data_IF_900063803740
#
_entry.id   IF_900063803740
#
_cell.length_a   1.000
_cell.length_b   1.000
_cell.length_c   1.000
_cell.angle_alpha   90.00
_cell.angle_beta   90.00
_cell.angle_gamma   90.00
#
_symmetry.space_group_name_H-M   'P 1'
#
loop_
_entity.id
_entity.type
_entity.pdbx_description
1 polymer ?
#
# COMPACT_ATOMS: atom_id res chain seq x y z
N UNK A 1 -6.00 -2.30 -0.95
CA UNK A 1 -4.87 -2.75 0.46
C UNK A 1 -4.49 -1.35 0.86
N UNK A 2 -3.58 -0.85 -0.09
CA UNK A 2 -2.67 0.62 0.40
C UNK A 2 -3.58 1.45 1.36
N UNK A 3 -4.88 1.30 1.17
CA UNK A 3 -5.85 2.54 1.46
C UNK A 3 -6.19 2.27 3.09
N UNK A 4 -6.15 1.21 3.19
CA UNK A 4 -6.66 0.22 4.73
C UNK A 4 -6.09 0.79 5.78
N UNK A 5 -4.67 1.56 5.65
CA UNK A 5 -3.61 2.00 6.32
C UNK A 5 -3.96 3.32 6.81
N UNK A 6 -5.21 4.00 6.26
CA UNK A 6 -5.05 5.41 6.70
C UNK A 6 -6.31 4.78 7.65
N UNK A 7 -6.32 5.93 9.22
CA UNK A 7 -6.47 5.67 10.61
C UNK A 7 -8.40 5.53 10.17
N UNK A 8 -9.13 6.41 9.60
CA UNK A 8 -10.57 6.53 9.21
C UNK A 8 -10.91 5.33 8.38
N UNK A 9 -10.31 4.46 7.99
CA UNK A 9 -10.38 3.22 6.93
C UNK A 9 -10.71 1.93 8.27
N UNK A 10 -9.50 2.46 9.28
CA UNK A 10 -9.45 1.52 10.01
C UNK A 10 -10.77 1.43 11.73
N UNK A 11 -10.47 3.15 11.78
CA UNK A 11 -12.10 3.60 12.29
C UNK A 11 -13.38 2.74 11.48
N UNK A 12 -13.77 3.06 10.80
CA UNK A 12 -14.67 2.79 10.13
C UNK A 12 -15.10 1.24 9.69
N UNK A 13 -14.08 0.33 9.58
CA UNK A 13 -14.36 -1.18 9.95
C UNK A 13 -14.49 -1.49 11.12
N UNK A 14 -13.84 -0.71 12.28
CA UNK A 14 -14.16 -1.22 13.64
C UNK A 14 -15.51 -0.95 14.11
N UNK A 15 -15.51 0.36 13.53
CA UNK A 15 -17.01 0.76 13.54
C UNK A 15 -18.35 -0.19 12.98
N UNK A 16 -18.16 -0.90 11.69
CA UNK A 16 -18.70 -1.25 11.20
C UNK A 16 -19.13 -2.91 11.87
N UNK A 17 -17.89 -3.14 12.47
CA UNK A 17 -18.51 -4.73 12.77
C UNK A 17 -19.89 -4.32 14.28
N UNK A 18 -20.45 -3.20 14.68
CA UNK A 18 -21.60 -2.70 15.08
C UNK A 18 -22.70 -2.48 14.36
N UNK A 19 -22.64 -2.52 13.27
CA UNK A 19 -23.74 -1.88 12.12
C UNK A 19 -24.77 -3.23 12.58
N UNK A 20 -25.95 -2.91 12.18
CA UNK A 20 -27.05 -3.91 12.18
C UNK A 20 -27.54 -3.88 10.93
N UNK A 21 -26.78 -4.36 10.00
CA UNK A 21 -27.30 -4.46 8.48
C UNK A 21 -26.43 -4.70 7.50
N UNK A 22 -26.87 -4.73 6.04
CA UNK A 22 -25.93 -5.21 4.97
C UNK A 22 -24.94 -3.77 4.75
N UNK A 23 -23.67 -4.51 4.75
CA UNK A 23 -22.97 -4.00 4.48
C UNK A 23 -21.30 -4.71 4.01
N UNK A 24 -21.22 -4.63 3.10
CA UNK A 24 -20.58 -5.21 2.19
C UNK A 24 -19.07 -4.31 2.03
N UNK A 25 -17.83 -5.01 2.54
CA UNK A 25 -16.44 -4.42 2.46
C UNK A 25 -15.62 -5.17 1.40
N UNK A 26 -15.42 -4.50 0.41
CA UNK A 26 -14.48 -5.25 -0.44
C UNK A 26 -13.40 -4.65 -0.56
N UNK A 27 -12.19 -5.74 0.30
CA UNK A 27 -10.50 -5.59 0.44
C UNK A 27 -9.96 -6.09 -1.21
N UNK A 28 -9.85 -5.26 -2.01
CA UNK A 28 -8.75 -5.10 -3.53
C UNK A 28 -7.73 -5.52 -2.89
N UNK A 29 -6.83 -6.63 -2.40
CA UNK A 29 -5.87 -6.88 -2.33
C UNK A 29 -4.54 -7.51 -2.90
N UNK A 30 -3.80 -6.47 -3.64
CA UNK A 30 -2.66 -6.65 -4.84
C UNK A 30 -1.51 -6.24 -3.99
N UNK A 31 -1.22 -6.95 -2.96
CA UNK A 31 0.17 -6.45 -1.69
C UNK A 31 1.19 -5.01 -2.34
N UNK A 32 0.26 -4.36 -2.95
CA UNK A 32 0.61 -3.17 -3.05
C UNK A 32 -0.02 -1.33 -2.27
N UNK A 33 0.89 -0.79 -2.29
CA UNK A 33 0.18 0.68 -2.06
C UNK A 33 0.93 1.65 -3.73
N UNK A 34 1.43 2.32 -2.98
CA UNK A 34 2.46 2.81 -4.56
C UNK A 34 4.00 2.10 -4.57
N UNK A 35 4.63 2.15 -3.62
CA UNK A 35 5.50 0.78 -3.20
C UNK A 35 4.94 -0.07 -2.23
N UNK A 36 5.71 -1.05 -1.78
CA UNK A 36 5.86 -2.29 -0.96
C UNK A 36 5.30 -1.71 0.47
N UNK A 37 4.35 -3.04 0.38
CA UNK A 37 3.35 -2.69 2.05
C UNK A 37 4.15 -2.50 3.40
N UNK A 38 4.12 -2.01 3.96
CA UNK A 38 4.86 -2.04 5.60
C UNK A 38 4.10 -2.08 6.78
N UNK A 39 4.30 -3.01 7.63
CA UNK A 39 3.59 -3.23 8.54
C UNK A 39 2.92 -4.51 9.06
N UNK A 40 2.17 -4.19 10.32
CA UNK A 40 1.36 -5.52 10.92
C UNK A 40 0.40 -5.70 10.45
N UNK A 41 -0.70 -4.60 9.99
CA UNK A 41 -2.03 -5.13 9.09
C UNK A 41 -1.31 -6.17 7.86
N UNK A 42 -0.37 -5.93 6.62
CA UNK A 42 0.16 -6.08 5.98
C UNK A 42 0.73 -7.44 5.96
N UNK A 43 1.00 -7.35 6.87
CA UNK A 43 1.31 -8.87 7.48
C UNK A 43 0.34 -9.81 7.82
N UNK A 44 -0.61 -9.27 8.50
CA UNK A 44 -2.08 -10.25 8.73
C UNK A 44 -2.75 -10.65 7.23
N UNK A 45 -2.64 -9.67 6.22
CA UNK A 45 -3.45 -9.58 4.75
C UNK A 45 -2.47 -10.97 4.14
N UNK A 46 -1.32 -10.92 4.28
CA UNK A 46 0.24 -11.56 3.49
C UNK A 46 -0.48 -13.13 4.55
N UNK A 47 -0.43 -12.76 5.48
CA UNK A 47 -1.09 -14.15 5.90
C UNK A 47 -2.29 -15.13 5.70
N UNK A 48 -3.33 -14.27 6.15
CA UNK A 48 -4.68 -14.53 4.96
C UNK A 48 -4.35 -14.84 3.35
N UNK A 49 -3.37 -14.09 2.67
CA UNK A 49 -3.21 -14.92 1.43
C UNK A 49 -2.61 -16.31 1.54
N UNK A 50 -1.42 -16.15 1.81
CA UNK A 50 -0.68 -17.39 1.81
C UNK A 50 -1.30 -18.50 2.57
N UNK A 51 -2.16 -18.28 3.69
CA UNK A 51 -3.17 -19.59 4.08
C UNK A 51 -4.78 -19.88 3.29
N UNK A 52 -4.75 -18.98 2.42
CA UNK A 52 -6.18 -19.34 1.94
C UNK A 52 -7.37 -18.68 2.63
N UNK A 53 -6.92 -17.43 2.97
CA UNK A 53 -8.19 -17.15 3.75
C UNK A 53 -8.00 -17.40 5.24
N UNK A 54 -7.49 -17.82 5.45
CA UNK A 54 -7.45 -18.67 7.02
C UNK A 54 -5.42 -18.10 7.63
N UNK A 55 -5.66 -17.69 8.57
CA UNK A 55 -4.51 -17.07 9.59
C UNK A 55 -4.67 -17.35 11.12
N UNK A 56 -3.43 -17.09 12.05
CA UNK A 56 -3.98 -17.17 13.15
C UNK A 56 -4.97 -16.13 13.92
N UNK A 57 -4.55 -15.02 13.16
CA UNK A 57 -5.18 -13.91 13.18
C UNK A 57 -5.81 -13.52 12.10
N UNK A 58 -7.09 -12.88 12.16
CA UNK A 58 -7.83 -11.67 10.76
C UNK A 58 -8.66 -11.01 11.73
N UNK A 59 -7.78 -9.61 10.95
CA UNK A 59 -8.20 -8.32 11.19
C UNK A 59 -9.51 -8.02 11.19
N UNK A 60 -10.14 -8.70 10.32
CA UNK A 60 -11.64 -8.48 9.83
C UNK A 60 -12.41 -9.05 10.61
N UNK A 61 -12.67 -10.47 11.13
CA UNK A 61 -12.91 -11.20 12.32
C UNK A 61 -13.25 -10.49 13.39
N UNK A 62 -11.38 -10.26 13.83
CA UNK A 62 -11.37 -9.62 15.30
C UNK A 62 -12.24 -8.55 15.56
N UNK A 63 -12.92 -7.85 14.52
CA UNK A 63 -13.39 -6.17 14.29
C UNK A 63 -14.78 -6.48 14.53
N UNK A 64 -15.11 -8.03 14.21
CA UNK A 64 -16.46 -8.20 14.30
C UNK A 64 -17.21 -8.64 12.77
N UNK A 65 -16.39 -8.00 11.64
CA UNK A 65 -17.47 -8.46 10.52
C UNK A 65 -17.19 -10.00 9.93
N UNK A 66 -18.10 -10.44 9.39
CA UNK A 66 -17.90 -11.73 8.24
C UNK A 66 -17.16 -11.82 7.60
N UNK A 67 -16.28 -13.13 7.62
CA UNK A 67 -15.33 -12.87 6.19
C UNK A 67 -15.09 -13.83 5.17
N UNK A 68 -14.77 -13.07 4.06
CA UNK A 68 -14.78 -14.42 2.82
C UNK A 68 -13.58 -13.91 2.00
N UNK A 69 -13.07 -15.31 1.85
CA UNK A 69 -11.45 -14.83 0.55
C UNK A 69 -11.96 -15.27 -0.41
N UNK A 70 -11.18 -14.75 -1.57
CA UNK A 70 -11.15 -14.75 -3.04
C UNK A 70 -9.86 -14.85 -3.37
N UNK A 71 -8.86 -16.07 -3.88
CA UNK A 71 -7.50 -16.46 -4.02
C UNK A 71 -7.76 -15.98 -5.18
N UNK A 72 -8.82 -15.79 -6.22
CA UNK A 72 -8.19 -15.02 -7.60
C UNK A 72 -9.50 -13.93 -8.03
N UNK A 73 -8.90 -12.95 -7.23
CA UNK A 73 -9.61 -11.78 -7.53
C UNK A 73 -9.70 -11.66 -9.07
N UNK A 74 -9.30 -11.90 -10.11
CA UNK A 74 -9.18 -11.38 -11.56
C UNK A 74 -9.92 -12.22 -12.26
N UNK A 75 -10.77 -13.28 -11.72
CA UNK A 75 -11.50 -14.49 -12.31
C UNK A 75 -12.92 -14.09 -11.88
N UNK A 76 -13.88 -13.74 -12.52
CA UNK A 76 -14.90 -13.52 -13.01
C UNK A 76 -16.43 -13.61 -12.48
N UNK A 77 -16.10 -15.38 -12.52
CA UNK A 77 -16.99 -15.94 -12.09
C UNK A 77 -17.04 -16.48 -10.38
N UNK A 78 -15.41 -16.69 -9.67
CA UNK A 78 -15.04 -16.27 -8.70
C UNK A 78 -15.55 -14.86 -7.93
N UNK A 79 -15.83 -14.18 -8.13
CA UNK A 79 -16.51 -12.65 -8.03
C UNK A 79 -17.72 -13.00 -7.55
N UNK A 80 -18.15 -13.30 -8.84
CA UNK A 80 -19.93 -13.91 -9.25
C UNK A 80 -20.25 -14.67 -7.85
N UNK A 81 -19.48 -15.15 -7.81
CA UNK A 81 -19.97 -16.87 -6.73
C UNK A 81 -19.61 -15.88 -5.44
N UNK A 82 -18.97 -15.16 -5.35
CA UNK A 82 -18.45 -14.80 -3.90
C UNK A 82 -19.64 -13.51 -3.37
N UNK A 83 -19.54 -12.56 -4.59
CA UNK A 83 -20.59 -11.63 -4.04
C UNK A 83 -22.06 -12.14 -4.25
N UNK A 84 -22.72 -13.25 -5.10
CA UNK A 84 -23.72 -14.17 -4.70
C UNK A 84 -24.12 -14.72 -3.57
N UNK A 85 -22.82 -14.76 -2.53
CA UNK A 85 -23.28 -15.20 -1.21
C UNK A 85 -23.70 -14.43 -0.57
N UNK A 86 -22.61 -13.21 -0.82
CA UNK A 86 -23.08 -12.32 0.62
C UNK A 86 -23.70 -11.27 -0.04
N UNK A 87 -24.79 -10.64 -0.63
CA UNK A 87 -25.09 -9.95 -1.21
C UNK A 87 -26.67 -9.57 -0.41
N UNK A 88 -27.07 -10.64 0.22
CA UNK A 88 -28.27 -10.47 1.19
C UNK A 88 -28.11 -10.57 2.59
N UNK A 89 -26.64 -10.55 3.17
CA UNK A 89 -26.23 -10.35 4.65
C UNK A 89 -27.17 -9.62 5.39
N UNK A 90 -27.56 -9.68 6.52
CA UNK A 90 -27.70 -9.26 7.46
C UNK A 90 -27.16 -9.15 8.61
N UNK A 91 -25.32 -8.87 8.26
CA UNK A 91 -24.47 -8.35 8.75
C UNK A 91 -23.29 -8.08 8.31
N UNK A 92 -22.38 -7.50 8.12
CA UNK A 92 -21.11 -6.65 7.66
C UNK A 92 -20.60 -7.67 7.07
N UNK A 93 -20.24 -7.62 6.08
CA UNK A 93 -19.31 -8.43 5.23
C UNK A 93 -17.94 -8.16 5.16
N UNK A 94 -16.36 -8.66 5.11
CA UNK A 94 -15.27 -8.74 4.73
C UNK A 94 -15.21 -9.33 3.45
N UNK A 95 -15.37 -8.75 1.98
CA UNK A 95 -15.26 -9.80 1.15
C UNK A 95 -13.13 -9.17 0.54
N UNK A 96 -12.61 -10.45 0.90
CA UNK A 96 -11.43 -10.31 1.06
C UNK A 96 -10.70 -11.02 -0.57
N UNK A 97 -10.62 -9.99 -1.39
CA UNK A 97 -9.99 -10.35 -3.33
C UNK A 97 -8.43 -10.08 -3.01
N UNK A 98 -8.04 -11.26 -3.98
CA UNK A 98 -6.31 -10.88 -4.22
C UNK A 98 -6.42 -10.87 -5.93
N UNK A 99 -5.79 -9.60 -6.13
CA UNK A 99 -5.85 -9.80 -7.31
C UNK A 99 -4.32 -8.78 -7.59
N UNK A 100 -3.76 -8.82 -9.03
CA UNK A 100 -2.71 -8.66 -9.71
C UNK A 100 -2.88 -6.93 -9.74
N UNK A 101 -1.98 -6.08 -9.32
CA UNK A 101 -1.59 -5.03 -10.36
C UNK A 101 -0.96 -4.63 -11.46
N UNK A 102 -1.75 -3.93 -11.88
CA UNK A 102 -1.86 -3.56 -13.77
C UNK A 102 -1.99 -4.63 -14.46
N UNK A 103 -2.95 -5.83 -14.21
CA UNK A 103 -3.26 -7.10 -14.45
C UNK A 103 -3.91 -6.14 -16.19
N UNK A 104 -3.51 -6.92 -17.35
CA UNK A 104 -3.54 -6.95 -18.68
C UNK A 104 -2.50 -6.27 -19.55
N UNK A 105 -1.43 -5.34 -18.60
CA UNK A 105 -0.89 -4.55 -19.63
C UNK A 105 0.65 -5.16 -18.86
N UNK A 106 1.52 -5.97 -19.89
CA UNK A 106 2.91 -6.33 -19.23
C UNK A 106 3.73 -5.46 -18.12
N UNK A 107 4.41 -4.56 -19.07
CA UNK A 107 4.72 -3.08 -18.11
C UNK A 107 4.55 -2.32 -16.77
N UNK A 108 2.74 -3.05 -17.06
CA UNK A 108 2.35 -2.17 -15.75
C UNK A 108 2.46 -3.65 -14.57
N UNK A 109 2.37 -4.94 -15.19
CA UNK A 109 2.39 -5.83 -13.99
C UNK A 109 3.90 -6.28 -13.40
N UNK A 110 4.99 -5.42 -14.87
CA UNK A 110 6.73 -5.99 -14.18
C UNK A 110 6.92 -4.72 -13.40
N UNK A 111 6.50 -3.30 -13.73
CA UNK A 111 6.77 -2.42 -13.16
C UNK A 111 5.57 -1.24 -12.06
N UNK A 112 4.96 -2.16 -11.54
CA UNK A 112 3.92 -1.71 -10.42
C UNK A 112 4.18 -0.74 -10.09
N UNK A 113 5.18 -0.07 -9.11
CA UNK A 113 4.89 1.11 -8.24
C UNK A 113 5.10 1.96 -9.85
N UNK A 114 5.76 2.26 -10.51
CA UNK A 114 5.87 3.13 -11.81
C UNK A 114 5.11 3.40 -12.60
N UNK A 115 4.49 2.21 -12.60
CA UNK A 115 2.63 2.21 -13.35
C UNK A 115 1.50 2.50 -12.44
N UNK A 116 1.75 3.09 -10.75
CA UNK A 116 0.80 3.31 -10.26
C UNK A 116 -0.02 4.76 -10.53
N UNK A 117 0.69 5.60 -11.27
CA UNK A 117 -0.07 6.91 -12.06
C UNK A 117 0.93 7.12 -13.19
N UNK A 118 0.36 7.44 -14.41
CA UNK A 118 1.18 7.77 -15.49
C UNK A 118 0.29 8.52 -15.88
N UNK A 119 1.16 9.76 -17.32
CA UNK A 119 0.73 10.54 -18.33
C UNK A 119 0.26 9.50 -19.39
N UNK A 120 -1.01 10.28 -20.13
CA UNK A 120 -1.53 9.13 -21.44
C UNK A 120 -0.40 8.51 -21.76
N UNK A 121 -0.53 7.46 -22.38
CA UNK A 121 0.31 6.58 -23.19
C UNK A 121 0.03 5.88 -23.88
N UNK A 122 0.63 5.20 -24.93
CA UNK A 122 0.46 4.31 -26.05
C UNK A 122 0.20 2.79 -25.83
N UNK A 123 -1.30 2.48 -25.88
CA UNK A 123 -1.32 0.65 -25.07
C UNK A 123 -0.86 -0.14 -25.11
N UNK A 124 -0.41 -0.27 -26.39
CA UNK A 124 0.00 -1.38 -27.28
C UNK A 124 1.64 -1.47 -26.52
N UNK A 125 2.97 0.01 -26.75
CA UNK A 125 4.39 -0.01 -26.78
C UNK A 125 4.46 1.01 -25.07
N UNK A 126 3.69 1.01 -24.66
CA UNK A 126 3.66 1.68 -22.89
C UNK A 126 4.41 3.00 -23.14
N UNK A 127 4.64 3.91 -24.32
CA UNK A 127 5.32 4.66 -23.99
C UNK A 127 4.58 5.98 -24.17
N UNK A 128 4.79 6.60 -23.18
CA UNK A 128 3.90 8.57 -23.22
C UNK A 128 4.14 8.88 -24.35
N UNK A 129 2.65 9.87 -24.58
CA UNK A 129 2.58 10.52 -25.56
C UNK A 129 3.02 12.03 -25.35
N UNK A 130 3.13 12.47 -24.24
CA UNK A 130 3.66 13.78 -23.81
C UNK A 130 4.68 13.48 -22.77
N UNK A 131 5.72 14.32 -23.17
CA UNK A 131 6.77 14.20 -22.31
C UNK A 131 7.11 15.92 -21.67
N UNK A 132 7.20 15.91 -20.06
CA UNK A 132 7.23 17.12 -19.45
C UNK A 132 9.01 17.21 -18.91
N UNK A 133 9.68 17.93 -19.89
CA UNK A 133 11.32 17.64 -19.42
C UNK A 133 11.35 19.45 -18.52
N UNK A 134 10.14 19.90 -18.39
CA UNK A 134 10.80 21.06 -16.98
C UNK A 134 10.84 20.37 -15.73
N UNK A 135 11.54 21.57 -14.98
CA UNK A 135 11.62 21.36 -13.16
C UNK A 135 9.97 21.29 -12.31
N UNK A 136 10.15 20.40 -11.68
CA UNK A 136 8.40 20.14 -10.51
C UNK A 136 9.39 21.09 -9.53
N UNK A 137 8.31 21.58 -8.63
CA UNK A 137 8.48 22.07 -7.03
C UNK A 137 8.90 20.91 -6.42
N UNK A 138 8.22 19.36 -6.87
CA UNK A 138 8.85 18.30 -5.85
C UNK A 138 10.76 17.98 -5.67
N UNK A 139 11.01 17.93 -7.12
CA UNK A 139 12.44 18.00 -7.49
C UNK A 139 13.22 19.10 -7.39
N UNK A 140 12.88 20.28 -7.00
CA UNK A 140 13.41 21.10 -7.02
C UNK A 140 13.66 21.71 -5.14
N UNK A 141 12.64 20.78 -4.43
CA UNK A 141 12.67 20.74 -3.07
C UNK A 141 13.61 19.49 -2.57
N UNK A 142 13.44 18.28 -3.54
CA UNK A 142 14.19 16.78 -3.23
C UNK A 142 15.65 17.31 -3.04
N UNK A 143 16.34 18.42 -4.68
CA UNK A 143 17.60 18.39 -4.45
C UNK A 143 18.16 19.87 -3.26
N UNK A 144 17.18 20.60 -3.03
CA UNK A 144 17.40 21.53 -1.80
C UNK A 144 17.60 20.97 -0.29
N UNK A 145 16.84 19.77 -0.18
CA UNK A 145 16.95 19.06 1.42
C UNK A 145 18.28 17.99 1.25
N UNK A 146 18.72 17.50 -0.25
CA UNK A 146 19.91 16.53 -0.28
C UNK A 146 20.95 17.47 0.29
N UNK A 147 21.43 18.80 -0.28
CA UNK A 147 22.15 19.39 -0.18
C UNK A 147 21.94 19.97 1.15
N UNK A 148 21.31 20.22 1.94
CA UNK A 148 20.93 20.55 3.34
C UNK A 148 21.98 19.44 3.97
N UNK A 149 21.59 18.48 4.02
CA UNK A 149 21.46 16.90 4.58
C UNK A 149 23.38 16.76 4.61
N UNK A 150 23.95 16.75 3.47
CA UNK A 150 25.28 16.81 3.06
C UNK A 150 26.22 17.83 3.95
N UNK A 151 25.83 19.54 3.77
CA UNK A 151 26.05 20.85 4.65
C UNK A 151 26.48 20.10 6.12
N UNK A 152 24.95 19.67 6.47
CA UNK A 152 24.82 19.14 8.18
C UNK A 152 25.58 18.05 8.64
N UNK A 153 25.45 17.31 7.24
CA UNK A 153 26.56 15.81 7.70
C UNK A 153 28.25 16.65 7.76
N UNK A 154 28.83 17.46 7.22
CA UNK A 154 29.92 18.12 7.19
C UNK A 154 30.64 19.06 8.28
N UNK A 155 29.60 19.87 8.51
CA UNK A 155 29.41 20.17 10.04
C UNK A 155 29.86 19.25 11.26
N UNK A 156 28.94 18.64 11.31
CA UNK A 156 28.77 17.62 12.34
C UNK A 156 29.81 16.97 12.37
N UNK A 157 30.45 16.71 11.04
CA UNK A 157 32.03 16.00 11.13
C UNK A 157 32.91 16.88 11.40
N UNK A 158 33.21 17.86 11.18
CA UNK A 158 34.08 19.29 11.35
C UNK A 158 33.96 19.45 12.85
N UNK A 159 32.85 19.57 13.46
CA UNK A 159 32.47 19.63 15.13
C UNK A 159 33.18 18.53 15.63
N UNK A 160 32.78 17.32 15.39
CA UNK A 160 33.45 16.05 15.94
C UNK A 160 35.45 15.53 16.00
N UNK A 161 35.64 16.27 14.84
CA UNK A 161 36.81 16.50 14.52
C UNK A 161 37.63 17.48 15.63
N UNK A 162 37.26 18.39 15.64
CA UNK A 162 36.95 20.09 16.55
C UNK A 162 37.73 19.34 17.76
N UNK A 163 36.10 18.57 18.49
CA UNK A 163 36.38 18.18 19.88
C UNK A 163 37.33 16.87 20.58
N UNK A 164 37.68 16.15 19.38
CA UNK A 164 38.94 15.22 19.11
C UNK A 164 39.60 15.86 19.60
N UNK A 165 40.23 16.85 18.72
CA UNK A 165 41.24 17.74 18.77
C UNK A 165 41.56 18.19 20.21
N UNK A 166 40.83 19.10 21.13
CA UNK A 166 41.25 19.54 22.04
C UNK A 166 41.12 18.96 23.19
N UNK A 167 40.54 17.57 22.98
CA UNK A 167 40.75 16.51 24.18
C UNK A 167 42.16 16.23 23.85
N UNK A 168 42.51 15.85 22.70
CA UNK A 168 44.19 15.47 22.82
C UNK A 168 45.20 16.52 23.75
N UNK A 169 44.85 17.87 23.26
CA UNK A 169 45.64 19.31 23.87
C UNK A 169 45.70 19.37 25.13
N UNK A 170 44.46 18.43 25.68
CA UNK A 170 44.44 18.86 27.39
C UNK A 170 44.97 17.43 28.23
N UNK A 171 45.04 16.47 27.47
CA UNK A 171 45.85 15.56 27.80
C UNK A 171 47.87 15.53 28.04
#
# INVERSE_FOLDING_TARGET
>A
DGSLSGGEALEAIDYAGEFDGNLIVIINDNDMSIAENHGGMYKNLKALRDGNGKADTNLFTAMGLDYVFVKDGNDIESLIAAFSKVKDSKRPVAVHIVTEKGKGLSFAEENKEDWHWHMPFDVETGKAKYNYDGEDYGDLTAKMLLRKNEEGRKRMRSDLRYSHSRRLLER
#
